data_IF_808563995251
#
_entry.id   IF_808563995251
#
_cell.length_a   1.000
_cell.length_b   1.000
_cell.length_c   1.000
_cell.angle_alpha   90.00
_cell.angle_beta   90.00
_cell.angle_gamma   90.00
#
_symmetry.space_group_name_H-M   'P 1'
#
loop_
_entity.id
_entity.type
_entity.pdbx_description
1 polymer ?
#
# COMPACT_ATOMS: atom_id res chain seq x y z
N UNK A 1 -6.36 23.91 -20.79
CA UNK A 1 -5.01 23.83 -20.73
C UNK A 1 -5.54 24.18 -19.14
N UNK A 2 -6.38 25.52 -18.40
CA UNK A 2 -6.39 25.26 -16.78
C UNK A 2 -6.81 24.67 -16.56
N UNK A 3 -7.51 24.30 -16.65
CA UNK A 3 -7.91 22.51 -15.51
C UNK A 3 -7.12 21.41 -15.93
N UNK A 4 -6.19 21.01 -16.73
CA UNK A 4 -4.87 20.33 -16.81
C UNK A 4 -4.10 20.93 -15.73
N UNK A 5 -3.79 22.15 -16.06
CA UNK A 5 -3.26 22.49 -14.65
C UNK A 5 -3.04 22.20 -13.41
N UNK A 6 -4.14 23.15 -13.24
CA UNK A 6 -5.11 22.63 -11.58
C UNK A 6 -5.27 21.16 -11.60
N UNK A 7 -5.57 20.37 -12.18
CA UNK A 7 -5.61 18.66 -11.86
C UNK A 7 -4.24 18.13 -11.03
N UNK A 8 -3.31 18.46 -12.25
CA UNK A 8 -2.18 18.64 -12.30
C UNK A 8 -1.23 18.65 -10.86
N UNK A 9 -1.54 20.04 -10.48
CA UNK A 9 -1.01 20.81 -9.31
C UNK A 9 -1.80 20.19 -7.96
N UNK A 10 -3.39 19.42 -8.38
CA UNK A 10 -3.93 19.20 -6.44
C UNK A 10 -3.28 17.72 -6.47
N UNK A 11 -3.18 17.04 -7.41
CA UNK A 11 -2.45 15.67 -7.30
C UNK A 11 -0.91 15.57 -7.12
N UNK A 12 0.07 16.57 -7.38
CA UNK A 12 1.22 16.70 -7.14
C UNK A 12 1.21 16.51 -5.91
N UNK A 13 0.34 18.10 -5.25
CA UNK A 13 0.08 18.39 -3.46
C UNK A 13 -0.21 17.53 -2.74
N UNK A 14 -1.77 17.00 -3.28
CA UNK A 14 -1.58 15.40 -2.31
C UNK A 14 -0.55 14.73 -1.93
N UNK A 15 0.13 14.43 -3.14
CA UNK A 15 0.84 13.37 -2.58
C UNK A 15 2.03 14.18 -2.12
N UNK A 16 2.40 15.12 -2.36
CA UNK A 16 3.75 16.18 -1.32
C UNK A 16 3.04 16.22 -0.01
N UNK A 17 2.19 16.53 0.08
CA UNK A 17 1.14 16.32 1.75
C UNK A 17 1.37 15.68 2.28
N UNK A 18 0.91 14.37 1.45
CA UNK A 18 0.68 12.60 1.99
C UNK A 18 2.64 12.76 2.89
N UNK A 19 3.81 13.05 1.65
CA UNK A 19 4.59 12.46 1.84
C UNK A 19 5.60 13.34 3.29
N UNK A 20 4.93 14.83 3.66
CA UNK A 20 5.44 15.88 4.21
C UNK A 20 5.01 15.07 5.74
N UNK A 21 3.58 14.81 5.77
CA UNK A 21 2.85 14.44 7.14
C UNK A 21 3.58 13.31 7.61
N UNK A 22 3.78 12.62 6.44
CA UNK A 22 4.63 10.98 6.83
C UNK A 22 6.10 11.39 7.61
N UNK A 23 6.69 12.41 6.84
CA UNK A 23 8.03 12.98 7.39
C UNK A 23 7.77 13.11 8.95
N UNK A 24 6.45 14.00 9.22
CA UNK A 24 6.63 14.27 10.85
C UNK A 24 6.33 13.46 11.33
N UNK A 25 6.08 12.31 11.61
CA UNK A 25 6.19 10.64 12.25
C UNK A 25 7.39 10.09 12.43
N UNK A 26 8.46 10.63 11.68
CA UNK A 26 9.71 9.94 11.74
C UNK A 26 9.93 10.33 12.67
N UNK A 27 10.28 11.62 13.72
CA UNK A 27 10.56 11.88 15.02
C UNK A 27 9.71 11.18 15.77
N UNK A 28 9.01 11.24 15.86
CA UNK A 28 7.85 10.32 16.68
C UNK A 28 8.34 8.79 17.01
N UNK A 29 8.64 8.13 15.70
CA UNK A 29 9.00 6.90 15.87
C UNK A 29 10.37 6.26 16.25
N UNK A 30 11.53 8.13 15.96
CA UNK A 30 13.09 7.53 16.75
C UNK A 30 12.69 7.63 18.19
N UNK A 31 11.61 8.35 18.96
CA UNK A 31 11.88 8.50 20.08
C UNK A 31 10.42 7.40 21.14
N UNK A 32 10.11 6.41 19.93
CA UNK A 32 9.53 5.68 20.82
C UNK A 32 10.18 3.89 20.15
N UNK A 33 10.54 3.22 19.24
CA UNK A 33 11.34 2.77 18.87
C UNK A 33 12.70 2.55 18.85
N UNK A 34 13.06 1.81 19.64
CA UNK A 34 14.57 0.99 19.18
C UNK A 34 15.06 0.98 17.71
N UNK A 35 16.21 1.35 17.08
CA UNK A 35 16.95 0.92 16.10
C UNK A 35 16.40 -0.73 15.54
N UNK A 36 16.28 -1.88 16.13
CA UNK A 36 16.14 -2.95 16.02
C UNK A 36 14.67 -2.88 15.80
N UNK A 37 13.87 -2.25 16.43
CA UNK A 37 12.62 -2.72 16.00
C UNK A 37 12.01 -1.75 15.15
N UNK A 38 12.83 -0.71 14.44
CA UNK A 38 12.58 0.21 13.42
C UNK A 38 13.15 -1.38 11.84
N UNK A 39 14.06 -1.73 11.99
CA UNK A 39 14.66 -3.01 11.11
C UNK A 39 13.24 -3.67 11.39
N UNK A 40 12.81 -4.63 12.72
CA UNK A 40 11.88 -5.34 12.56
C UNK A 40 10.44 -4.68 11.56
N UNK A 41 10.35 -3.65 11.78
CA UNK A 41 8.93 -2.96 11.04
C UNK A 41 9.59 -2.85 9.76
N UNK A 42 10.32 -2.32 9.70
CA UNK A 42 11.02 -2.50 7.88
C UNK A 42 10.85 -3.35 7.24
N UNK A 43 11.19 -4.84 7.57
CA UNK A 43 11.15 -6.13 7.21
C UNK A 43 10.14 -6.28 7.05
N UNK A 44 8.82 -6.26 8.03
CA UNK A 44 7.36 -6.50 7.26
C UNK A 44 6.52 -5.86 6.66
N UNK A 45 6.97 -4.96 6.53
CA UNK A 45 6.67 -3.79 5.70
C UNK A 45 7.57 -4.40 4.28
N UNK A 46 8.11 -4.60 4.14
CA UNK A 46 9.10 -5.10 2.73
C UNK A 46 8.49 -6.40 2.44
N UNK A 47 8.44 -6.94 3.18
CA UNK A 47 7.91 -8.47 3.17
C UNK A 47 6.95 -8.52 2.16
N UNK A 48 5.39 -8.03 3.27
CA UNK A 48 4.25 -7.10 2.96
C UNK A 48 4.24 -6.44 1.44
N UNK A 49 5.13 -6.00 1.35
CA UNK A 49 5.40 -5.11 -0.33
C UNK A 49 5.74 -6.31 -1.54
N UNK A 50 6.37 -6.80 -0.76
CA UNK A 50 6.72 -7.98 -2.18
C UNK A 50 5.67 -8.81 -2.49
N UNK A 51 4.87 -9.42 -1.59
CA UNK A 51 3.60 -10.25 -1.69
C UNK A 51 2.31 -9.41 -2.24
N UNK A 52 2.27 -7.77 -1.93
CA UNK A 52 1.25 -7.00 -2.70
C UNK A 52 1.59 -6.98 -3.93
N UNK A 53 2.84 -7.29 -4.90
CA UNK A 53 3.08 -7.16 -6.04
C UNK A 53 2.41 -8.62 -6.56
N UNK A 54 1.95 -9.38 -6.08
CA UNK A 54 2.06 -10.48 -6.36
C UNK A 54 0.31 -10.69 -6.27
N UNK A 55 -0.37 -9.56 -5.45
CA UNK A 55 -1.84 -9.27 -5.44
C UNK A 55 -2.14 -8.76 -6.69
N UNK A 56 -1.42 -8.07 -7.14
CA UNK A 56 -1.89 -7.14 -8.47
C UNK A 56 -1.78 -7.92 -9.90
N UNK A 57 -0.49 -8.43 -9.94
CA UNK A 57 -0.89 -9.53 -11.42
C UNK A 57 -0.44 -8.45 -12.33
N UNK A 58 0.03 -7.10 -12.23
CA UNK A 58 -0.33 -6.00 -12.79
C UNK A 58 -1.40 -5.66 -13.71
N UNK A 59 -2.42 -6.14 -12.97
CA UNK A 59 -3.53 -5.69 -13.65
C UNK A 59 -4.03 -4.49 -13.12
N UNK A 60 -3.73 -3.72 -12.64
CA UNK A 60 -3.93 -2.54 -12.46
C UNK A 60 -3.39 -1.62 -14.13
N UNK A 61 -2.38 -1.91 -14.53
CA UNK A 61 -2.02 -1.54 -15.74
C UNK A 61 -2.92 -1.81 -16.51
N UNK A 62 -4.00 -3.30 -16.78
CA UNK A 62 -4.80 -3.68 -17.95
C UNK A 62 -6.19 -2.30 -17.46
N UNK A 63 -6.43 -2.20 -16.52
CA UNK A 63 -7.60 -1.18 -15.53
C UNK A 63 -7.28 0.25 -16.00
N UNK A 64 -5.88 0.55 -15.83
CA UNK A 64 -5.47 1.83 -16.89
C UNK A 64 -5.52 1.79 -18.43
N UNK A 65 -5.28 0.93 -18.94
CA UNK A 65 -5.31 0.65 -20.59
C UNK A 65 -6.65 0.68 -20.92
N UNK A 66 -7.71 -0.20 -20.05
CA UNK A 66 -9.15 -0.74 -21.33
C UNK A 66 -10.18 0.21 -20.52
N UNK A 67 -9.99 0.85 -19.89
CA UNK A 67 -10.66 2.35 -18.84
C UNK A 67 -11.94 3.17 -19.93
N UNK A 68 -10.91 3.51 -20.79
CA UNK A 68 -11.44 4.32 -21.48
C UNK A 68 -11.96 3.90 -22.70
N UNK A 69 -12.00 2.69 -23.34
CA UNK A 69 -12.24 1.68 -24.16
C UNK A 69 -14.11 1.19 -24.21
N UNK A 70 -14.17 1.16 -23.05
CA UNK A 70 -15.74 0.64 -22.40
C UNK A 70 -16.93 1.78 -21.72
N UNK A 71 -17.65 2.29 -22.14
CA UNK A 71 -18.81 2.80 -21.61
C UNK A 71 -20.04 2.11 -20.89
N UNK A 72 -20.88 2.78 -20.62
CA UNK A 72 -22.07 2.48 -19.86
C UNK A 72 -21.77 0.88 -19.11
N UNK A 73 -22.83 0.02 -19.17
CA UNK A 73 -22.91 -0.96 -18.24
C UNK A 73 -21.03 -1.79 -18.13
N UNK A 74 -20.97 -1.99 -20.01
CA UNK A 74 -19.56 -2.63 -19.98
C UNK A 74 -18.64 -2.94 -19.34
N UNK A 75 -18.85 -1.12 -19.04
CA UNK A 75 -17.35 -0.46 -17.56
C UNK A 75 -17.56 -0.89 -16.86
N UNK A 76 -19.13 -0.78 -16.20
CA UNK A 76 -19.25 -1.12 -14.92
C UNK A 76 -18.73 -2.80 -14.58
N UNK A 77 -19.32 -3.41 -15.69
CA UNK A 77 -18.71 -4.84 -15.44
C UNK A 77 -17.56 -5.47 -15.68
N UNK A 78 -16.81 -4.44 -16.11
CA UNK A 78 -15.38 -4.84 -16.61
C UNK A 78 -14.74 -4.29 -15.20
N UNK A 79 -14.67 -3.08 -14.81
CA UNK A 79 -14.39 -2.71 -13.38
C UNK A 79 -14.14 -3.58 -11.88
N UNK A 80 -16.16 -4.50 -12.26
CA UNK A 80 -16.07 -5.21 -11.15
C UNK A 80 -15.49 -6.44 -11.28
N UNK A 81 -15.49 -7.07 -12.63
CA UNK A 81 -14.57 -8.45 -13.14
C UNK A 81 -13.10 -8.11 -12.30
N UNK A 82 -12.49 -6.69 -12.81
CA UNK A 82 -10.79 -6.58 -12.30
C UNK A 82 -10.71 -6.56 -11.18
N UNK A 83 -11.88 -6.01 -10.31
CA UNK A 83 -11.85 -5.59 -8.90
C UNK A 83 -11.59 -6.88 -7.91
N UNK A 84 -13.06 -7.75 -8.25
CA UNK A 84 -13.20 -8.89 -7.57
C UNK A 84 -12.17 -9.51 -7.64
N UNK A 85 -11.38 -9.97 -8.99
CA UNK A 85 -10.08 -11.12 -9.26
C UNK A 85 -9.07 -10.60 -8.40
N UNK A 86 -8.49 -9.03 -8.77
CA UNK A 86 -7.64 -8.74 -7.29
C UNK A 86 -7.40 -8.47 -6.15
N UNK A 87 -9.21 -8.32 -5.44
CA UNK A 87 -9.28 -8.65 -4.18
C UNK A 87 -9.17 -10.03 -3.82
N UNK A 88 -10.04 -11.12 -4.43
CA UNK A 88 -9.83 -12.35 -3.98
C UNK A 88 -7.95 -12.95 -3.72
N UNK A 89 -7.36 -12.58 -4.43
CA UNK A 89 -6.03 -13.00 -4.92
C UNK A 89 -5.60 -12.34 -3.37
N UNK A 90 -5.78 -11.27 -3.51
CA UNK A 90 -5.33 -10.47 -2.34
C UNK A 90 -5.47 -10.78 -0.57
N UNK A 91 -6.98 -11.46 -0.98
CA UNK A 91 -7.60 -12.34 0.47
C UNK A 91 -7.00 -13.28 0.26
N UNK A 92 -6.60 -14.20 -0.06
CA UNK A 92 -6.18 -15.55 -0.77
C UNK A 92 -4.43 -15.42 0.27
N UNK A 93 -4.16 -14.50 -0.44
CA UNK A 93 -2.65 -14.11 0.34
C UNK A 93 -2.53 -13.60 1.46
N UNK A 94 -3.45 -12.67 2.04
CA UNK A 94 -3.55 -12.27 3.14
C UNK A 94 -3.70 -13.46 4.12
N UNK A 95 -4.54 -14.32 3.80
CA UNK A 95 -5.20 -15.20 4.54
C UNK A 95 -3.74 -16.42 4.89
N UNK A 96 -3.07 -16.92 3.88
CA UNK A 96 -1.55 -17.20 3.71
C UNK A 96 -0.54 -16.74 4.61
N UNK A 97 -0.26 -15.36 4.95
CA UNK A 97 0.33 -15.01 5.17
C UNK A 97 -0.05 -14.43 6.52
N UNK A 98 -1.34 -14.52 6.85
CA UNK A 98 -1.69 -14.48 8.53
C UNK A 98 -1.66 -15.59 9.02
N UNK A 99 -1.91 -16.90 8.63
CA UNK A 99 -1.88 -18.29 9.05
C UNK A 99 -0.07 -18.65 9.18
N UNK A 100 0.70 -18.34 8.16
CA UNK A 100 2.32 -18.77 8.47
C UNK A 100 2.68 -17.73 9.05
N UNK A 101 1.80 -16.81 10.01
CA UNK A 101 2.44 -15.63 10.49
C UNK A 101 3.70 -15.83 11.39
N UNK A 102 3.57 -17.07 12.78
CA UNK A 102 4.48 -17.40 13.74
C UNK A 102 5.27 -18.07 12.50
N UNK A 103 6.01 -18.58 11.63
CA UNK A 103 6.81 -19.41 10.96
C UNK A 103 7.78 -17.69 10.50
N UNK A 104 6.90 -17.14 9.54
CA UNK A 104 7.61 -15.85 9.58
C UNK A 104 7.84 -14.83 10.21
N UNK A 105 7.46 -14.60 11.15
CA UNK A 105 8.08 -14.48 11.95
C UNK A 105 9.22 -14.59 13.05
N UNK A 106 9.54 -15.83 13.00
CA UNK A 106 10.55 -16.56 13.33
C UNK A 106 11.79 -16.32 11.79
N UNK A 107 11.28 -16.64 10.84
CA UNK A 107 11.97 -16.32 9.87
C UNK A 107 12.68 -15.12 9.40
N UNK A 108 12.04 -14.30 9.69
CA UNK A 108 11.99 -12.54 9.48
C UNK A 108 12.73 -12.00 10.56
N UNK A 109 12.41 -12.07 11.31
CA UNK A 109 12.80 -11.66 12.47
C UNK A 109 13.58 -12.59 13.80
N UNK A 110 13.59 -13.50 13.87
CA UNK A 110 14.03 -14.19 14.56
C UNK A 110 13.56 -14.51 16.17
N UNK A 111 12.15 -13.91 16.37
CA UNK A 111 11.66 -14.16 17.06
C UNK A 111 10.26 -14.13 16.96
N UNK A 112 9.23 -15.01 17.68
CA UNK A 112 7.94 -15.01 17.87
C UNK A 112 7.31 -14.17 18.12
N UNK A 113 7.51 -13.44 18.78
CA UNK A 113 7.21 -12.41 19.63
C UNK A 113 5.99 -11.11 18.56
N UNK A 114 6.51 -10.78 17.50
CA UNK A 114 6.30 -10.30 16.31
C UNK A 114 5.29 -10.92 15.03
N UNK A 115 4.60 -12.13 15.68
CA UNK A 115 3.78 -12.69 14.36
C UNK A 115 2.06 -11.61 14.49
N UNK A 116 2.23 -11.70 15.60
CA UNK A 116 0.75 -10.44 16.04
C UNK A 116 0.80 -9.03 14.82
N UNK A 117 1.90 -8.66 14.70
CA UNK A 117 2.36 -7.57 13.98
C UNK A 117 2.13 -8.05 12.38
N UNK A 118 2.76 -9.23 11.91
CA UNK A 118 2.41 -9.78 11.02
C UNK A 118 1.10 -9.93 10.81
N UNK A 119 0.36 -10.54 11.43
CA UNK A 119 -0.80 -10.68 11.32
C UNK A 119 -1.88 -9.45 10.59
N UNK A 120 -1.62 -8.47 11.84
CA UNK A 120 -2.05 -7.16 11.01
C UNK A 120 -1.77 -6.58 9.94
N UNK A 121 -0.63 -6.92 9.46
CA UNK A 121 0.21 -6.31 8.46
C UNK A 121 -0.60 -6.99 7.38
N UNK A 122 -0.61 -8.35 7.42
CA UNK A 122 -1.51 -8.89 6.42
C UNK A 122 -3.13 -8.73 6.35
N UNK A 123 -3.65 -8.23 7.12
CA UNK A 123 -4.98 -7.27 7.25
C UNK A 123 -5.09 -6.14 6.55
N UNK A 124 -3.91 -5.19 6.62
CA UNK A 124 -3.88 -3.95 6.03
C UNK A 124 -3.41 -4.28 4.69
N UNK A 125 -2.76 -5.41 4.34
CA UNK A 125 -2.93 -5.75 2.36
C UNK A 125 -3.97 -5.21 2.12
N UNK A 126 -5.01 -6.45 2.92
CA UNK A 126 -6.88 -6.34 1.49
C UNK A 126 -7.15 -4.27 1.49
N UNK A 127 -7.09 -3.73 2.83
CA UNK A 127 -7.30 -2.85 2.53
C UNK A 127 -6.35 -1.72 1.84
N UNK A 128 -4.87 -1.62 1.78
CA UNK A 128 -4.08 -1.34 1.15
C UNK A 128 -4.58 -1.32 -0.66
N UNK A 129 -4.35 -2.65 -0.69
CA UNK A 129 -4.74 -2.84 -2.25
C UNK A 129 -6.07 -1.96 -2.98
N UNK A 130 -7.22 -2.14 -1.72
CA UNK A 130 -8.54 -1.75 -2.04
C UNK A 130 -8.47 -0.46 -2.01
N UNK A 131 -7.54 0.44 -1.55
CA UNK A 131 -7.22 2.16 -1.38
C UNK A 131 -6.48 2.09 -2.83
N UNK A 132 -5.49 1.36 -3.04
CA UNK A 132 -5.15 1.95 -4.78
C UNK A 132 -5.84 1.76 -5.44
N UNK A 133 -7.09 0.78 -5.61
CA UNK A 133 -7.39 0.77 -6.57
C UNK A 133 -8.63 1.75 -6.62
N UNK A 134 -9.09 1.94 -5.47
CA UNK A 134 -10.42 3.25 -5.52
C UNK A 134 -9.54 4.55 -5.63
N UNK A 135 -8.44 4.87 -5.10
CA UNK A 135 -8.24 6.03 -5.69
C UNK A 135 -7.45 5.87 -7.55
N UNK A 136 -7.23 5.25 -8.13
CA UNK A 136 -7.01 4.88 -9.52
C UNK A 136 -8.23 5.42 -9.80
N UNK A 137 -9.13 4.70 -9.82
CA UNK A 137 -10.41 5.60 -10.04
C UNK A 137 -11.20 6.30 -10.13
N UNK A 138 -10.88 6.93 -8.53
CA UNK A 138 -11.18 9.15 -8.25
C UNK A 138 -10.36 9.28 -9.36
N UNK A 139 -8.98 8.91 -10.24
CA UNK A 139 -8.11 10.03 -10.61
C UNK A 139 -8.76 9.69 -12.56
N UNK A 140 -8.89 8.65 -12.53
CA UNK A 140 -9.66 8.19 -14.32
C UNK A 140 -11.26 9.05 -14.23
N UNK A 141 -11.89 9.17 -13.24
CA UNK A 141 -13.68 9.79 -13.25
C UNK A 141 -13.12 11.45 -12.62
N UNK A 142 -11.62 11.63 -12.95
CA UNK A 142 -11.26 13.19 -12.59
C UNK A 142 -11.74 14.05 -11.49
N UNK A 143 -12.18 12.83 -10.82
CA UNK A 143 -12.22 13.44 -9.13
C UNK A 143 -11.08 13.76 -7.73
N UNK A 144 -10.63 14.81 -8.49
CA UNK A 144 -9.32 15.42 -7.66
C UNK A 144 -9.50 15.72 -6.37
N UNK A 145 -10.59 16.60 -6.13
CA UNK A 145 -10.99 17.20 -4.82
C UNK A 145 -11.25 15.67 -3.70
N UNK A 146 -12.14 14.94 -4.51
CA UNK A 146 -12.30 13.76 -3.42
C UNK A 146 -10.90 12.54 -3.60
N UNK A 147 -9.90 12.39 -3.96
CA UNK A 147 -8.95 11.48 -4.32
C UNK A 147 -8.15 12.30 -2.99
N UNK A 148 -7.84 13.98 -3.45
CA UNK A 148 -6.94 15.02 -2.07
C UNK A 148 -7.53 14.49 -0.85
N UNK A 149 -9.15 14.90 -0.63
CA UNK A 149 -9.67 14.39 0.50
C UNK A 149 -9.28 13.00 1.26
N UNK A 150 -9.50 12.05 0.71
CA UNK A 150 -9.14 10.50 0.78
C UNK A 150 -7.72 10.75 1.28
N UNK A 151 -6.71 11.26 0.55
CA UNK A 151 -5.37 10.99 1.04
C UNK A 151 -4.88 12.03 2.01
N UNK A 152 -5.69 13.32 2.08
CA UNK A 152 -5.74 13.93 3.86
C UNK A 152 -6.35 13.14 4.54
N UNK A 153 -7.28 12.63 4.69
CA UNK A 153 -8.16 11.70 5.43
C UNK A 153 -7.52 10.61 6.46
N UNK A 154 -7.12 9.73 5.41
CA UNK A 154 -5.70 9.00 5.51
C UNK A 154 -4.17 9.31 6.40
N UNK A 155 -3.93 10.64 5.23
CA UNK A 155 -2.66 10.68 6.31
C UNK A 155 -3.04 11.45 7.94
N UNK A 156 -4.14 11.94 8.59
CA UNK A 156 -4.58 12.69 9.49
C UNK A 156 -5.10 11.48 10.38
N UNK A 157 -5.74 10.66 9.97
CA UNK A 157 -6.17 9.16 10.37
C UNK A 157 -5.02 8.31 11.16
N UNK A 158 -3.76 8.26 10.13
CA UNK A 158 -2.38 7.48 10.59
C UNK A 158 -2.12 8.36 11.78
N UNK A 159 -1.58 9.47 11.62
CA UNK A 159 -0.69 10.49 12.73
C UNK A 159 -1.41 10.76 14.21
N UNK A 160 -3.20 10.27 13.93
CA UNK A 160 -4.01 10.53 15.54
C UNK A 160 -3.81 8.83 15.42
N UNK A 161 -4.31 7.94 15.43
CA UNK A 161 -3.87 6.71 15.80
C UNK A 161 -2.41 6.45 16.00
N UNK A 162 -1.17 6.62 15.25
CA UNK A 162 -0.11 6.06 15.74
C UNK A 162 0.45 6.86 16.97
N UNK A 163 -0.09 8.43 17.30
CA UNK A 163 0.37 8.88 18.32
C UNK A 163 -0.90 8.22 19.57
N UNK A 164 -2.01 7.95 19.39
CA UNK A 164 -2.97 6.96 20.42
C UNK A 164 -2.27 5.66 20.70
N UNK A 165 -2.25 4.78 19.70
CA UNK A 165 -1.53 3.94 20.13
C UNK A 165 -0.10 3.56 20.12
N UNK A 166 1.14 4.29 19.80
CA UNK A 166 2.03 3.78 20.23
C UNK A 166 2.40 5.19 21.39
N UNK A 167 2.13 6.29 21.02
CA UNK A 167 2.48 6.64 22.22
C UNK A 167 2.03 6.71 23.70
N UNK A 168 0.52 6.96 23.72
CA UNK A 168 -0.23 7.03 24.93
C UNK A 168 -0.49 5.38 25.77
N UNK A 169 -0.87 4.40 24.53
CA UNK A 169 -0.77 2.76 25.13
C UNK A 169 0.22 2.31 24.81
N UNK A 170 1.24 2.53 24.52
CA UNK A 170 2.78 1.74 24.36
C UNK A 170 2.45 0.47 23.96
N UNK A 171 1.63 0.62 22.82
CA UNK A 171 1.46 -0.75 22.02
C UNK A 171 2.31 -1.39 21.16
N UNK A 172 4.26 -0.68 21.53
CA UNK A 172 4.97 -0.98 20.39
C UNK A 172 4.68 -1.02 18.61
N UNK A 173 5.25 -2.21 18.42
CA UNK A 173 5.15 -2.65 16.71
C UNK A 173 4.10 -2.55 16.75
N UNK A 174 3.19 -3.46 17.48
CA UNK A 174 1.73 -3.94 17.06
C UNK A 174 0.75 -2.59 16.85
N UNK A 175 1.13 -1.67 17.68
CA UNK A 175 0.68 -0.30 17.57
C UNK A 175 0.87 0.58 16.59
N UNK A 176 2.37 0.24 16.16
CA UNK A 176 2.26 0.86 14.39
C UNK A 176 1.35 0.32 13.28
N UNK A 177 1.06 -1.12 13.24
CA UNK A 177 0.22 -1.62 11.89
C UNK A 177 -1.00 -1.95 12.06
N UNK A 178 -1.26 -1.54 13.76
CA UNK A 178 -2.69 -1.32 13.95
C UNK A 178 -2.98 -0.07 13.22
N UNK A 179 -2.55 1.05 13.59
CA UNK A 179 -2.91 2.33 13.43
C UNK A 179 -2.53 2.59 11.86
N UNK A 180 -1.84 2.10 11.56
CA UNK A 180 -1.92 1.65 9.71
C UNK A 180 -3.17 1.16 9.19
N UNK A 181 -3.67 -0.34 9.78
CA UNK A 181 -4.77 -1.04 9.51
C UNK A 181 -5.92 -0.33 9.16
N UNK A 182 -6.40 0.90 10.60
CA UNK A 182 -7.59 1.63 11.22
C UNK A 182 -7.47 2.66 9.95
N UNK A 183 -6.31 3.31 9.78
CA UNK A 183 -6.30 4.82 9.21
C UNK A 183 -6.73 4.11 7.55
N UNK A 184 -6.11 3.05 6.76
CA UNK A 184 -6.22 2.38 5.68
C UNK A 184 -7.39 1.54 5.39
N UNK A 185 -8.19 1.64 6.49
CA UNK A 185 -9.88 0.35 6.60
C UNK A 185 -10.43 1.55 6.31
N UNK A 186 -10.22 2.70 6.98
CA UNK A 186 -11.49 3.65 7.17
C UNK A 186 -11.83 4.68 6.14
N UNK A 187 -10.15 4.70 5.40
CA UNK A 187 -9.86 5.76 3.81
C UNK A 187 -10.48 4.83 3.04
N UNK A 188 -9.98 3.57 3.20
CA UNK A 188 -10.36 2.82 2.13
C UNK A 188 -11.47 2.75 1.18
N UNK A 189 -12.61 2.26 2.71
CA UNK A 189 -13.75 2.27 2.95
C UNK A 189 -14.92 3.47 2.04
N UNK A 190 -14.11 4.75 3.06
CA UNK A 190 -14.63 5.98 2.35
C UNK A 190 -14.40 6.37 0.58
N UNK A 191 -13.58 5.68 0.33
CA UNK A 191 -13.38 5.92 -1.06
C UNK A 191 -13.88 5.02 -2.01
N UNK A 192 -14.29 3.84 -1.43
CA UNK A 192 -15.00 2.98 -1.92
C UNK A 192 -16.18 3.03 -1.76
N UNK A 193 -16.91 3.84 -1.15
CA UNK A 193 -18.07 4.36 -1.48
C UNK A 193 -18.46 5.50 -2.45
N UNK A 194 -17.22 6.14 -2.17
CA UNK A 194 -17.22 7.20 -3.47
C UNK A 194 -17.43 6.55 -4.82
N UNK A 195 -17.14 5.64 -4.95
CA UNK A 195 -16.89 5.09 -6.45
C UNK A 195 -17.86 3.73 -6.61
N UNK A 196 -18.39 3.76 -5.28
CA UNK A 196 -19.67 2.72 -5.73
C UNK A 196 -20.57 2.20 -6.84
N UNK A 197 -20.89 3.51 -7.54
CA UNK A 197 -22.01 4.15 -8.74
C UNK A 197 -21.12 3.27 -9.78
N UNK A 198 -19.53 3.10 -9.76
CA UNK A 198 -18.90 2.48 -10.91
C UNK A 198 -18.97 0.81 -11.03
N UNK A 199 -19.95 0.14 -10.29
CA UNK A 199 -19.91 -1.02 -10.12
C UNK A 199 -21.17 -1.68 -10.10
N UNK A 200 -21.22 -2.60 -11.17
CA UNK A 200 -22.33 -3.58 -11.53
C UNK A 200 -22.14 -5.16 -11.12
N UNK A 201 -22.67 -5.69 -10.34
CA UNK A 201 -22.08 -7.28 -9.70
C UNK A 201 -22.48 -8.05 -10.86
N UNK A 202 -21.36 -7.96 -11.64
CA UNK A 202 -21.39 -9.13 -12.95
C UNK A 202 -20.09 -9.42 -13.31
N UNK A 203 -19.26 -10.92 -12.81
CA UNK A 203 -18.11 -10.81 -13.03
C UNK A 203 -18.01 -11.66 -14.80
N UNK A 204 -17.12 -11.18 -15.65
CA UNK A 204 -17.22 -11.63 -16.61
C UNK A 204 -15.89 -12.23 -16.65
N UNK A 205 -15.83 -13.48 -17.34
CA UNK A 205 -15.00 -14.33 -17.65
C UNK A 205 -13.98 -13.55 -19.02
N UNK A 206 -14.74 -12.89 -20.35
CA UNK A 206 -14.05 -12.59 -21.10
C UNK A 206 -12.98 -11.58 -20.79
N UNK A 207 -13.69 -10.58 -20.35
CA UNK A 207 -12.72 -9.15 -19.91
C UNK A 207 -11.75 -9.69 -18.78
N UNK A 208 -12.00 -11.23 -17.80
CA UNK A 208 -10.95 -11.13 -17.40
C UNK A 208 -9.55 -12.04 -17.87
N UNK A 209 -10.22 -12.45 -19.06
CA UNK A 209 -8.60 -13.71 -19.36
C UNK A 209 -8.73 -11.83 -20.35
N UNK A 210 -8.67 -11.07 -21.07
CA UNK A 210 -8.41 -10.26 -22.08
C UNK A 210 -7.18 -9.41 -20.90
N UNK A 211 -7.71 -9.01 -19.44
CA UNK A 211 -7.02 -8.44 -18.61
C UNK A 211 -5.88 -9.24 -18.26
N UNK A 212 -6.01 -10.72 -17.89
CA UNK A 212 -4.53 -11.71 -17.63
C UNK A 212 -4.13 -11.33 -19.02
N UNK A 213 -3.73 -11.83 -20.28
CA UNK A 213 -3.27 -11.63 -21.48
C UNK A 213 -3.09 -10.38 -21.78
N UNK A 214 -3.24 -8.95 -21.36
CA UNK A 214 -2.26 -7.95 -21.26
C UNK A 214 -1.25 -7.51 -20.08
N UNK A 215 -1.83 -8.21 -18.64
CA UNK A 215 -0.87 -7.60 -17.80
C UNK A 215 -0.16 -8.66 -17.36
N UNK A 216 -0.26 -10.15 -17.57
CA UNK A 216 0.71 -11.15 -17.29
C UNK A 216 1.93 -11.13 -17.95
N UNK A 217 2.31 -10.59 -19.29
CA UNK A 217 3.53 -10.39 -19.78
C UNK A 217 4.62 -9.22 -19.06
N UNK A 218 3.69 -8.28 -18.77
CA UNK A 218 4.63 -7.69 -17.81
C UNK A 218 5.06 -7.73 -16.55
N UNK A 219 4.45 -8.33 -16.07
CA UNK A 219 4.67 -8.90 -14.53
C UNK A 219 5.87 -9.26 -14.40
N UNK A 220 7.28 -10.26 -15.00
CA UNK A 220 8.24 -10.16 -14.83
C UNK A 220 9.20 -8.81 -14.57
N UNK A 221 8.39 -7.87 -15.58
CA UNK A 221 9.21 -6.54 -15.51
C UNK A 221 9.07 -6.14 -13.73
N UNK A 222 7.52 -5.70 -13.44
CA UNK A 222 7.37 -5.37 -12.65
C UNK A 222 8.17 -6.28 -10.98
N UNK A 223 8.19 -7.87 -11.23
CA UNK A 223 9.03 -8.40 -10.28
C UNK A 223 10.45 -8.08 -10.01
N UNK A 224 11.41 -7.57 -11.94
CA UNK A 224 12.47 -7.38 -11.70
C UNK A 224 12.55 -5.71 -10.61
N UNK A 225 11.43 -4.99 -10.81
CA UNK A 225 11.29 -3.71 -10.53
C UNK A 225 11.66 -3.94 -8.76
N UNK A 226 10.71 -4.41 -8.47
CA UNK A 226 10.50 -4.74 -7.11
C UNK A 226 12.05 -5.04 -6.36
N UNK A 227 12.73 -6.47 -7.06
CA UNK A 227 13.65 -6.72 -6.29
C UNK A 227 14.58 -5.88 -6.52
N UNK A 228 14.94 -5.20 -7.04
CA UNK A 228 16.02 -3.64 -7.07
C UNK A 228 15.44 -2.72 -6.09
N UNK A 229 14.12 -2.91 -5.49
CA UNK A 229 13.84 -1.80 -4.25
C UNK A 229 13.80 -2.33 -2.69
N UNK A 230 13.44 -3.62 -2.68
CA UNK A 230 13.64 -4.28 -1.93
C UNK A 230 14.73 -5.64 -1.63
N UNK A 231 15.40 -6.27 -2.34
CA UNK A 231 16.62 -6.93 -2.32
C UNK A 231 17.77 -6.50 -1.35
N UNK A 232 18.14 -5.32 -1.38
CA UNK A 232 18.92 -4.59 -0.42
C UNK A 232 18.64 -5.28 1.74
N UNK A 233 17.34 -5.13 1.66
CA UNK A 233 16.94 -5.31 3.21
C UNK A 233 16.94 -7.03 3.25
N UNK A 234 16.91 -7.90 2.11
CA UNK A 234 17.08 -9.39 2.39
C UNK A 234 18.58 -9.63 2.24
N UNK A 235 19.06 -9.27 1.75
CA UNK A 235 20.71 -9.12 1.41
C UNK A 235 21.34 -8.66 2.87
N UNK A 236 20.87 -8.02 3.47
CA UNK A 236 21.46 -7.04 4.94
C UNK A 236 20.88 -8.01 5.77
N UNK A 237 19.88 -8.92 5.92
CA UNK A 237 19.27 -10.00 6.38
C UNK A 237 20.25 -11.22 6.79
N UNK A 238 20.49 -11.55 5.42
CA UNK A 238 21.29 -12.63 4.99
C UNK A 238 22.58 -12.80 5.59
N UNK A 239 23.11 -11.60 5.48
CA UNK A 239 24.75 -11.43 6.53
C UNK A 239 24.67 -10.63 7.67
N UNK A 240 23.61 -9.89 8.05
CA UNK A 240 23.88 -8.96 9.21
C UNK A 240 22.74 -9.21 10.07
N UNK A 241 22.12 -8.20 11.01
CA UNK A 241 21.27 -8.46 11.94
C UNK A 241 20.19 -7.34 11.80
N UNK A 242 18.88 -7.19 12.34
CA UNK A 242 17.54 -6.47 11.90
C UNK A 242 18.37 -5.21 12.57
N UNK A 243 19.61 -5.11 13.02
CA UNK A 243 19.76 -3.59 13.69
C UNK A 243 20.38 -3.14 12.57
N UNK A 244 20.87 -3.36 11.83
CA UNK A 244 21.67 -2.83 10.60
C UNK A 244 20.13 -2.27 9.81
N UNK A 245 19.68 -3.28 9.41
CA UNK A 245 17.83 -3.17 8.23
C UNK A 245 17.58 -2.08 9.12
N UNK A 246 17.56 -1.57 10.27
CA UNK A 246 17.17 -0.20 11.17
C UNK A 246 17.48 0.78 10.65
N UNK A 247 19.30 0.72 10.85
CA UNK A 247 20.12 2.26 10.46
C UNK A 247 19.86 2.04 9.00
N UNK A 248 19.80 1.02 7.77
CA UNK A 248 19.92 1.25 6.78
C UNK A 248 18.23 2.31 6.46
N UNK A 249 17.07 1.40 6.86
CA UNK A 249 15.70 2.33 6.87
C UNK A 249 15.81 3.31 7.50
N UNK A 250 16.15 3.94 8.54
CA UNK A 250 16.63 5.28 8.79
C UNK A 250 17.49 5.69 8.15
N UNK A 251 18.09 5.81 7.10
CA UNK A 251 19.14 6.44 6.61
C UNK A 251 18.35 6.90 4.83
N UNK A 252 17.02 5.49 4.12
CA UNK A 252 16.43 6.39 3.50
C UNK A 252 15.51 6.67 3.53
N UNK A 253 14.93 7.15 5.18
CA UNK A 253 13.82 7.86 5.37
C UNK A 253 14.30 9.36 5.06
N UNK A 254 15.43 9.39 5.56
CA UNK A 254 16.14 10.53 5.85
C UNK A 254 16.31 11.06 3.86
N UNK A 255 16.98 10.14 3.33
CA UNK A 255 17.42 10.82 2.16
C UNK A 255 15.98 10.65 1.35
N UNK A 256 14.87 9.81 1.64
CA UNK A 256 14.24 10.49 1.01
C UNK A 256 13.21 11.46 1.03
N UNK A 257 13.70 12.74 1.81
CA UNK A 257 13.21 13.85 1.70
C UNK A 257 13.70 14.79 0.77
N UNK A 258 15.08 14.68 0.03
CA UNK A 258 15.95 14.96 -0.95
C UNK A 258 15.35 14.55 -2.44
N UNK A 259 14.89 13.11 -2.29
CA UNK A 259 13.68 12.78 -3.41
C UNK A 259 12.57 13.99 -3.93
N UNK A 260 12.51 14.26 -2.56
CA UNK A 260 11.10 15.07 -2.34
C UNK A 260 11.46 16.24 -3.69
N UNK A 261 12.17 17.19 -2.77
CA UNK A 261 12.95 18.29 -4.23
C UNK A 261 13.63 17.93 -5.43
N UNK A 262 14.02 16.81 -5.60
CA UNK A 262 14.10 16.21 -7.50
C UNK A 262 12.84 15.68 -7.72
N UNK A 263 11.86 15.52 -7.76
CA UNK A 263 10.64 15.10 -8.26
C UNK A 263 9.78 15.82 -8.42
N UNK A 264 9.77 17.31 -7.84
CA UNK A 264 9.04 18.54 -8.15
C UNK A 264 9.85 19.48 -9.10
#
# INVERSE_FOLDING_TARGET
MKELILNFFSFGLAVSLERFLSFLLIPLYASVFSVTEFGVIDLVQTFIGVVTIFCFLQLETSLQRFYYEYEGEDKKKFLFSIFSLILSITFLLSLGVAVCADYLSNWLCENQQYAMAIRIAAMQMVFSVLSTLTLILLRFEKKNKFFTLVVLVKSLLLISFVYYFVSVMHYGINGFFLSQLIAIALSSLFSLFLVRKLFIFHLSKPYLKLSLKYALPQFPARVGSATNAYANRFFILGYLDTYHIGLFSMALKIGSIMQLIHQT
#
